data_IF_256973417786
#
_entry.id   IF_256973417786
#
_cell.length_a   1.000
_cell.length_b   1.000
_cell.length_c   1.000
_cell.angle_alpha   90.00
_cell.angle_beta   90.00
_cell.angle_gamma   90.00
#
_symmetry.space_group_name_H-M   'P 1'
#
loop_
_entity.id
_entity.type
_entity.pdbx_description
1 polymer ?
#
# COMPACT_ATOMS: atom_id res chain seq x y z
N UNK A 1 0.92 13.33 3.37
CA UNK A 1 0.14 13.11 2.35
C UNK A 1 0.61 11.49 1.34
N UNK A 2 2.52 12.14 1.33
CA UNK A 2 3.23 10.53 0.86
C UNK A 2 2.68 9.24 1.11
N UNK A 3 3.10 9.18 2.85
CA UNK A 3 2.52 7.80 3.39
C UNK A 3 0.77 7.79 2.55
N UNK A 4 -0.28 8.03 2.83
CA UNK A 4 -1.05 8.19 2.70
C UNK A 4 -1.06 7.61 1.00
N UNK A 5 -0.52 8.21 0.43
CA UNK A 5 -0.89 8.10 -1.36
C UNK A 5 0.22 6.63 -1.25
N UNK A 6 1.38 6.40 -0.92
CA UNK A 6 1.72 5.04 -1.21
C UNK A 6 1.20 4.06 -0.76
N UNK A 7 0.34 3.87 0.64
CA UNK A 7 -0.24 3.02 1.03
C UNK A 7 -1.59 2.70 0.06
N UNK A 8 -2.35 3.71 -0.25
CA UNK A 8 -3.56 3.77 -1.10
C UNK A 8 -2.97 2.78 -3.08
N UNK A 9 -2.22 3.51 -3.50
CA UNK A 9 -1.44 2.43 -4.50
C UNK A 9 -1.14 0.85 -4.17
N UNK A 10 -0.72 1.22 -2.79
CA UNK A 10 -0.26 -1.12 -2.36
C UNK A 10 -1.11 -1.61 -2.43
N UNK A 11 -2.39 -0.78 -1.72
CA UNK A 11 -3.57 -2.00 -1.27
C UNK A 11 -4.17 -1.71 -3.07
N UNK A 12 -4.53 -1.02 -4.14
CA UNK A 12 -5.05 -0.90 -5.17
C UNK A 12 -4.55 -1.71 -6.14
N UNK A 13 -3.69 -1.30 -6.03
CA UNK A 13 -2.53 -1.60 -7.82
C UNK A 13 -1.10 -2.11 -6.75
N UNK A 14 0.07 -1.35 -7.41
CA UNK A 14 1.43 -1.99 -7.25
C UNK A 14 2.00 -0.28 -6.48
N UNK A 15 2.96 -0.66 -5.99
CA UNK A 15 3.69 -0.19 -5.71
C UNK A 15 5.23 -0.40 -6.25
N UNK A 16 5.99 0.47 -6.72
CA UNK A 16 7.39 0.00 -7.36
C UNK A 16 8.55 0.86 -6.03
N UNK A 17 9.27 0.41 -6.46
CA UNK A 17 10.72 1.00 -5.67
C UNK A 17 10.44 2.69 -5.96
N UNK A 18 10.25 2.85 -6.63
CA UNK A 18 10.12 4.86 -6.48
C UNK A 18 9.67 5.14 -5.77
N UNK A 19 8.64 4.55 -4.94
CA UNK A 19 7.50 5.33 -4.13
C UNK A 19 8.25 4.51 -2.52
N UNK A 20 9.34 3.65 -2.70
CA UNK A 20 9.84 3.89 -1.08
C UNK A 20 11.44 4.73 -1.69
N UNK A 21 11.99 4.71 -2.57
CA UNK A 21 12.71 5.92 -2.75
C UNK A 21 12.55 7.24 -2.45
N UNK A 22 11.55 7.06 -2.53
CA UNK A 22 10.44 8.98 -2.41
C UNK A 22 10.46 9.19 -0.77
N UNK A 23 9.84 7.78 -0.01
CA UNK A 23 9.65 7.71 1.14
C UNK A 23 10.96 7.89 2.07
N UNK A 24 12.12 7.07 1.33
CA UNK A 24 13.41 7.32 2.02
C UNK A 24 14.06 8.86 2.09
N UNK A 25 13.86 9.39 0.87
CA UNK A 25 14.59 10.85 0.37
C UNK A 25 13.76 11.59 0.94
N UNK A 26 11.88 11.63 1.38
CA UNK A 26 11.79 12.96 2.04
C UNK A 26 12.26 12.50 3.61
N UNK A 27 12.12 11.88 3.81
CA UNK A 27 12.96 11.09 5.84
C UNK A 27 14.30 12.46 5.59
N UNK A 28 14.94 11.52 4.58
CA UNK A 28 16.51 11.97 4.42
C UNK A 28 16.48 13.44 4.49
N UNK A 29 15.46 14.51 4.13
CA UNK A 29 15.67 15.56 3.85
C UNK A 29 14.86 16.65 5.08
N UNK A 30 13.87 15.90 5.64
CA UNK A 30 12.78 16.35 6.41
C UNK A 30 12.64 15.62 7.83
N UNK A 31 13.77 14.90 8.06
CA UNK A 31 13.39 14.52 9.68
C UNK A 31 13.18 14.63 10.74
N UNK A 32 14.06 16.11 10.61
CA UNK A 32 14.37 17.16 11.71
C UNK A 32 13.03 17.88 11.73
N UNK A 33 12.03 17.86 10.99
CA UNK A 33 10.85 18.56 10.76
C UNK A 33 9.46 17.95 11.27
N UNK A 34 9.61 16.58 10.93
CA UNK A 34 8.62 15.57 11.19
C UNK A 34 7.98 15.41 12.82
N UNK A 35 7.02 16.06 12.77
CA UNK A 35 6.49 15.57 13.78
C UNK A 35 6.34 13.88 13.97
N UNK A 36 7.19 12.88 14.30
CA UNK A 36 7.32 11.81 14.74
C UNK A 36 6.04 11.14 15.27
N UNK A 37 5.77 11.58 16.61
CA UNK A 37 4.25 10.86 17.49
C UNK A 37 3.16 11.07 16.96
N UNK A 38 3.05 12.20 16.15
CA UNK A 38 1.62 12.56 15.41
C UNK A 38 1.56 11.87 13.81
N UNK A 39 2.65 11.65 13.24
CA UNK A 39 2.50 10.64 12.12
C UNK A 39 2.06 9.38 12.40
N UNK A 40 3.00 8.47 13.58
CA UNK A 40 2.87 7.58 13.77
C UNK A 40 1.24 7.28 14.45
N UNK A 41 0.57 8.18 15.07
CA UNK A 41 -0.92 8.23 15.90
C UNK A 41 -1.47 8.57 14.87
N UNK A 42 -1.28 9.00 13.49
CA UNK A 42 -2.36 9.19 12.58
C UNK A 42 -2.25 7.71 12.13
N UNK A 43 -0.98 7.15 11.24
CA UNK A 43 -1.05 6.00 11.06
C UNK A 43 -1.50 4.68 11.76
N UNK A 44 -1.68 4.87 12.83
CA UNK A 44 -2.30 3.49 13.51
C UNK A 44 -3.68 4.02 13.67
N UNK A 45 -4.07 5.08 13.71
CA UNK A 45 -5.54 5.48 13.75
C UNK A 45 -6.13 4.91 12.27
N UNK A 46 -5.53 5.06 10.89
CA UNK A 46 -5.88 4.45 9.97
C UNK A 46 -5.52 3.31 9.74
N UNK A 47 -5.06 2.33 10.52
CA UNK A 47 -4.19 1.19 10.41
C UNK A 47 -3.20 0.61 9.33
N UNK A 48 -2.23 2.05 9.07
CA UNK A 48 -0.97 2.11 7.95
C UNK A 48 0.34 1.88 9.26
N UNK A 49 -0.03 1.78 10.68
CA UNK A 49 1.49 1.70 11.44
C UNK A 49 2.62 0.77 10.93
N UNK A 50 1.86 -0.58 10.18
CA UNK A 50 2.60 -1.90 9.92
C UNK A 50 2.95 -1.03 8.44
N UNK A 51 2.55 -0.83 7.73
CA UNK A 51 3.03 -0.40 6.57
C UNK A 51 4.29 0.97 6.29
N UNK A 52 3.81 1.83 7.25
CA UNK A 52 4.85 3.06 7.88
C UNK A 52 6.10 1.94 8.82
N UNK A 53 6.15 1.05 8.65
CA UNK A 53 7.04 0.40 9.53
C UNK A 53 7.86 -0.28 8.46
N UNK A 54 7.47 -1.10 7.45
CA UNK A 54 7.67 -1.79 6.52
C UNK A 54 8.60 -0.41 5.80
N UNK A 55 8.01 -0.01 5.30
CA UNK A 55 8.55 1.41 4.58
C UNK A 55 9.82 2.07 5.08
N UNK A 56 10.06 1.87 6.36
CA UNK A 56 10.74 2.61 6.66
C UNK A 56 12.53 1.84 7.35
N UNK A 57 11.86 0.53 7.30
CA UNK A 57 12.94 -0.82 7.59
C UNK A 57 13.35 -0.84 6.17
N UNK A 58 12.66 -1.15 5.23
CA UNK A 58 13.36 -1.29 3.92
C UNK A 58 13.85 -0.39 3.12
N UNK A 59 13.83 1.72 3.45
CA UNK A 59 14.32 2.27 3.13
C UNK A 59 15.92 2.29 4.30
N UNK A 60 16.08 1.39 5.41
CA UNK A 60 17.07 1.56 6.02
C UNK A 60 18.02 -0.19 5.47
N UNK A 61 17.16 -0.80 5.34
CA UNK A 61 18.03 -2.16 5.53
C UNK A 61 18.62 -2.38 3.57
N UNK A 62 17.97 -1.78 2.38
CA UNK A 62 18.00 -1.43 1.37
C UNK A 62 18.21 -0.62 0.69
N UNK A 63 17.92 0.80 0.98
CA UNK A 63 18.62 2.01 0.37
C UNK A 63 19.68 2.64 1.18
N UNK A 64 20.16 2.07 1.96
CA UNK A 64 20.85 2.49 3.19
C UNK A 64 20.59 3.96 3.85
N UNK A 65 19.65 4.34 3.76
CA UNK A 65 18.98 5.66 5.26
C UNK A 65 19.72 4.86 6.69
N UNK A 66 19.96 6.37 6.93
CA UNK A 66 20.19 6.54 8.35
C UNK A 66 19.09 6.12 8.96
N UNK A 67 19.13 4.75 10.18
CA UNK A 67 18.79 5.17 11.05
C UNK A 67 18.38 5.52 11.89
N UNK A 68 19.27 6.30 12.65
CA UNK A 68 19.40 8.01 13.58
C UNK A 68 18.19 8.48 13.33
N UNK A 69 17.44 8.73 11.58
CA UNK A 69 16.64 9.65 11.74
C UNK A 69 14.98 9.27 11.80
N UNK A 70 14.99 8.22 12.61
CA UNK A 70 13.58 7.21 12.55
C UNK A 70 13.77 6.89 14.08
N UNK A 71 12.93 7.64 14.46
CA UNK A 71 12.30 6.50 15.72
C UNK A 71 12.46 5.10 16.31
N UNK A 72 12.94 4.61 16.69
CA UNK A 72 12.68 3.29 17.30
C UNK A 72 11.52 2.39 16.82
N UNK A 73 11.08 1.38 16.13
CA UNK A 73 9.92 1.00 15.74
C UNK A 73 9.75 -0.67 15.85
N UNK A 74 8.82 -0.74 16.14
CA UNK A 74 8.62 -2.21 16.28
C UNK A 74 9.01 -3.09 14.07
N UNK A 75 9.90 -4.04 14.30
CA UNK A 75 10.35 -4.69 13.36
C UNK A 75 9.50 -5.99 13.10
N UNK A 76 8.64 -6.45 11.71
CA UNK A 76 8.69 -7.20 11.35
C UNK A 76 8.72 -7.83 10.13
N UNK A 77 9.81 -9.08 10.43
CA UNK A 77 10.76 -9.30 9.22
C UNK A 77 10.23 -10.35 8.44
N UNK A 78 9.43 -10.56 8.54
CA UNK A 78 8.86 -12.01 7.86
C UNK A 78 7.59 -10.59 6.98
N UNK A 79 6.76 -9.65 7.05
CA UNK A 79 5.68 -8.50 6.79
C UNK A 79 6.93 -7.81 5.80
N UNK A 80 8.09 -7.41 6.33
CA UNK A 80 8.84 -6.80 5.60
C UNK A 80 9.45 -7.55 4.15
N UNK A 81 9.32 -8.54 4.70
CA UNK A 81 10.08 -9.47 3.16
C UNK A 81 8.93 -9.19 2.44
N UNK A 82 8.22 -9.58 2.73
CA UNK A 82 7.13 -9.88 1.86
C UNK A 82 6.34 -8.57 1.02
N UNK A 83 6.67 -7.74 1.52
CA UNK A 83 6.60 -5.93 1.08
C UNK A 83 7.33 -5.79 0.60
N UNK A 84 8.80 -6.01 0.38
CA UNK A 84 9.79 -5.96 -0.38
C UNK A 84 9.64 -6.85 -1.64
N UNK A 85 9.31 -7.84 -1.33
CA UNK A 85 9.13 -8.92 -2.55
C UNK A 85 8.08 -8.22 -3.40
N UNK A 86 7.10 -8.05 -2.78
CA UNK A 86 5.91 -7.40 -3.66
C UNK A 86 6.13 -6.33 -4.31
N UNK A 87 6.90 -5.76 -3.82
CA UNK A 87 7.03 -4.62 -4.92
C UNK A 87 8.50 -4.72 -5.63
N UNK A 88 9.10 -5.73 -5.69
CA UNK A 88 10.32 -5.98 -6.58
C UNK A 88 9.63 -7.01 -7.61
N UNK A 89 8.58 -8.03 -7.24
CA UNK A 89 7.54 -9.12 -7.90
C UNK A 89 6.22 -9.21 -7.52
N UNK A 90 5.49 -7.83 -8.35
CA UNK A 90 4.30 -8.03 -7.54
C UNK A 90 3.82 -9.60 -7.69
N UNK A 91 2.94 -9.79 -6.55
CA UNK A 91 1.90 -10.65 -6.51
C UNK A 91 0.59 -11.37 -7.33
N UNK A 92 0.41 -10.15 -7.99
CA UNK A 92 -0.46 -9.83 -9.20
C UNK A 92 -0.11 -9.13 -10.15
N UNK A 93 0.22 -9.68 -11.50
CA UNK A 93 1.02 -9.38 -12.92
C UNK A 93 0.13 -9.44 -13.72
N UNK A 94 -1.21 -10.23 -14.07
CA UNK A 94 -2.31 -10.18 -15.21
C UNK A 94 -2.46 -9.15 -15.51
N UNK A 95 -2.15 -8.74 -16.92
CA UNK A 95 -2.75 -7.87 -17.89
C UNK A 95 -4.15 -7.48 -17.72
N UNK A 96 -4.77 -6.26 -17.81
CA UNK A 96 -6.10 -6.03 -17.78
C UNK A 96 -6.86 -6.59 -19.06
N UNK A 97 -7.82 -7.41 -18.92
CA UNK A 97 -8.75 -7.66 -20.03
C UNK A 97 -9.30 -6.72 -21.13
N UNK A 98 -8.95 -6.96 -22.43
CA UNK A 98 -9.25 -5.84 -23.19
C UNK A 98 -10.68 -5.90 -23.32
N UNK A 99 -11.46 -6.56 -23.68
CA UNK A 99 -13.03 -6.74 -23.94
C UNK A 99 -13.53 -8.18 -22.78
N UNK A 100 -14.75 -7.73 -22.82
CA UNK A 100 -15.63 -9.06 -21.92
C UNK A 100 -15.90 -8.75 -20.50
N UNK A 101 -17.26 -8.20 -20.24
CA UNK A 101 -17.36 -7.86 -18.65
C UNK A 101 -17.20 -8.35 -17.63
N UNK A 102 -17.39 -9.93 -18.13
CA UNK A 102 -17.18 -11.53 -17.06
C UNK A 102 -15.56 -11.58 -16.87
N UNK A 103 -14.63 -11.26 -17.79
CA UNK A 103 -13.70 -10.86 -18.17
C UNK A 103 -12.82 -10.30 -17.01
N UNK A 104 -13.33 -9.32 -16.79
CA UNK A 104 -12.73 -7.85 -16.09
C UNK A 104 -13.59 -7.70 -14.66
N UNK A 105 -14.70 -8.42 -14.62
CA UNK A 105 -14.65 -8.86 -12.93
C UNK A 105 -14.07 -9.62 -12.56
N UNK A 106 -14.01 -10.75 -13.45
CA UNK A 106 -12.73 -12.30 -12.78
C UNK A 106 -11.63 -11.70 -12.31
N UNK A 107 -11.06 -10.47 -13.54
CA UNK A 107 -9.92 -9.80 -13.20
C UNK A 107 -10.06 -8.98 -11.72
N UNK A 108 -10.81 -8.70 -11.86
CA UNK A 108 -10.94 -7.49 -10.06
C UNK A 108 -10.85 -8.29 -9.42
N UNK A 109 -11.99 -9.52 -9.00
CA UNK A 109 -11.83 -10.67 -8.25
C UNK A 109 -10.39 -10.62 -7.76
N UNK A 110 -9.84 -11.92 -8.67
CA UNK A 110 -8.57 -12.04 -8.79
C UNK A 110 -7.40 -11.07 -8.20
N UNK A 111 -7.45 -9.81 -8.59
CA UNK A 111 -6.77 -8.99 -7.99
C UNK A 111 -6.58 -8.64 -6.69
N UNK A 112 -8.22 -8.20 -5.73
CA UNK A 112 -8.90 -8.07 -4.44
C UNK A 112 -8.53 -8.93 -3.74
N UNK A 113 -8.27 -10.37 -4.52
CA UNK A 113 -8.46 -11.34 -3.81
C UNK A 113 -6.23 -11.58 -3.23
N UNK A 114 -5.54 -11.24 -4.44
CA UNK A 114 -4.46 -11.86 -4.31
C UNK A 114 -4.05 -10.46 -3.49
N UNK A 115 -4.69 -8.82 -3.63
CA UNK A 115 -4.25 -8.13 -2.84
C UNK A 115 -5.07 -7.91 -1.56
N UNK A 116 -5.47 -8.50 -0.84
CA UNK A 116 -6.65 -9.02 0.43
C UNK A 116 -5.53 -8.11 1.65
N UNK A 117 -4.14 -9.39 1.71
CA UNK A 117 -3.49 -9.24 2.84
C UNK A 117 -2.77 -7.81 2.90
N UNK A 118 -2.44 -6.85 1.29
CA UNK A 118 -2.03 -5.36 1.48
C UNK A 118 -2.92 -4.14 2.21
N UNK A 119 -4.54 -4.81 2.03
CA UNK A 119 -5.75 -4.04 2.88
C UNK A 119 -5.37 -4.50 4.38
N UNK A 120 -5.19 -5.75 4.89
CA UNK A 120 -5.20 -5.82 6.12
C UNK A 120 -4.68 -4.74 6.70
N UNK A 121 -3.03 -4.37 6.22
CA UNK A 121 -2.28 -3.44 6.86
C UNK A 121 -2.25 -2.27 6.48
N UNK A 122 -2.91 -1.08 5.68
CA UNK A 122 -3.04 -0.56 5.22
C UNK A 122 -4.48 0.33 5.63
N UNK A 123 -5.61 -0.19 5.67
CA UNK A 123 -7.02 -0.07 5.99
C UNK A 123 -7.38 -0.50 7.11
N UNK A 124 -8.59 0.76 8.25
CA UNK A 124 -8.77 0.17 9.31
C UNK A 124 -10.26 -0.76 9.16
N UNK A 125 -10.96 -0.55 7.96
CA UNK A 125 -12.42 -1.30 7.27
C UNK A 125 -12.23 -2.85 7.10
N UNK A 126 -13.08 -3.50 7.71
CA UNK A 126 -13.33 -4.95 7.02
C UNK A 126 -13.06 -5.56 5.50
N UNK A 127 -12.29 -6.38 5.37
CA UNK A 127 -11.89 -6.35 3.80
C UNK A 127 -13.68 -6.52 3.19
N UNK A 128 -14.60 -7.06 3.78
CA UNK A 128 -15.76 -7.20 3.21
C UNK A 128 -16.49 -5.69 2.70
N UNK A 129 -16.33 -4.71 3.58
CA UNK A 129 -17.00 -3.59 3.76
C UNK A 129 -17.18 -2.94 2.10
N UNK A 130 -15.38 -2.86 1.74
CA UNK A 130 -14.63 -2.37 0.82
C UNK A 130 -15.38 -2.82 -0.26
N UNK A 131 -15.08 -4.42 -0.45
CA UNK A 131 -15.89 -5.10 -1.34
C UNK A 131 -17.22 -5.09 -2.10
N UNK A 132 -18.20 -4.89 -0.88
CA UNK A 132 -19.79 -4.36 -1.29
C UNK A 132 -19.69 -3.34 -1.79
N UNK A 133 -18.95 -2.13 -1.21
CA UNK A 133 -18.99 -0.37 -1.70
C UNK A 133 -18.68 0.08 -2.21
N UNK A 134 -17.73 -1.44 -3.22
CA UNK A 134 -17.13 -0.80 -4.44
C UNK A 134 -17.71 -1.61 -5.91
N UNK A 135 -18.18 -2.86 -5.50
CA UNK A 135 -19.26 -3.52 -6.02
C UNK A 135 -20.36 -2.32 -6.16
N UNK A 136 -21.23 -1.99 -5.14
CA UNK A 136 -21.97 -1.23 -5.16
C UNK A 136 -22.11 0.32 -5.97
N UNK A 137 -20.64 0.61 -5.98
CA UNK A 137 -20.61 2.04 -6.47
C UNK A 137 -20.78 1.80 -8.21
N UNK A 138 -20.01 1.00 -8.69
CA UNK A 138 -19.88 -0.02 -9.81
C UNK A 138 -21.02 0.13 -10.74
N UNK A 139 -22.25 -1.02 -9.86
CA UNK A 139 -23.45 -0.92 -10.00
C UNK A 139 -24.59 -0.20 -10.47
N UNK A 140 -23.92 0.98 -9.54
CA UNK A 140 -24.80 2.60 -10.00
C UNK A 140 -24.01 3.07 -10.69
N UNK A 141 -22.81 3.38 -11.21
CA UNK A 141 -22.36 3.35 -12.25
C UNK A 141 -21.66 2.71 -13.48
N UNK A 142 -22.46 2.12 -13.90
CA UNK A 142 -21.88 1.23 -14.79
C UNK A 142 -20.46 1.72 -16.19
N UNK A 143 -20.74 3.18 -16.42
CA UNK A 143 -19.59 3.55 -17.05
C UNK A 143 -18.32 3.67 -16.23
N UNK A 144 -18.12 3.63 -15.36
CA UNK A 144 -17.20 3.74 -14.49
C UNK A 144 -15.99 2.08 -14.51
N UNK A 145 -16.79 1.24 -15.30
CA UNK A 145 -16.20 0.07 -15.31
C UNK A 145 -15.25 -0.17 -15.98
N UNK A 146 -15.22 0.49 -17.05
CA UNK A 146 -14.98 0.82 -18.44
C UNK A 146 -13.96 1.79 -19.00
N UNK A 147 -13.53 2.90 -17.88
CA UNK A 147 -12.56 3.66 -17.95
C UNK A 147 -11.39 3.61 -16.45
N UNK A 148 -10.50 3.11 -17.42
CA UNK A 148 -9.10 3.15 -16.85
C UNK A 148 -8.41 3.63 -17.99
#
# INVERSE_FOLDING_TARGET
FLLRHAAAHFAAEEIGVRHVVDWAMFIRRHADVIDWPELYAMASRMNMHRFLNCMNAISIDNLGLDAALIPPFERDIKLEKRVLNDILHPEFSEKFPEKGFVQIIRFKFRRWMANRWKHRIVYREGIIGTFFRQVYSHLLKPKSITYN
#
